data_IF_918983697953
#
_entry.id   IF_918983697953
#
_cell.length_a   1.000
_cell.length_b   1.000
_cell.length_c   1.000
_cell.angle_alpha   90.00
_cell.angle_beta   90.00
_cell.angle_gamma   90.00
#
_symmetry.space_group_name_H-M   'P 1'
#
loop_
_entity.id
_entity.type
_entity.pdbx_description
1 polymer ?
#
# COMPACT_ATOMS: atom_id res chain seq x y z
N UNK A 1 2.43 0.86 20.89
CA UNK A 1 3.30 1.57 20.23
C UNK A 1 2.91 2.93 20.05
N UNK A 2 3.00 4.25 21.08
CA UNK A 2 2.26 5.07 20.73
C UNK A 2 1.70 5.73 19.77
N UNK A 3 3.00 5.83 19.03
CA UNK A 3 3.44 6.42 17.59
C UNK A 3 2.50 5.72 16.28
N UNK A 4 2.08 4.96 16.57
CA UNK A 4 0.77 4.29 15.84
C UNK A 4 -0.55 5.03 15.56
N UNK A 5 -0.73 5.46 17.00
CA UNK A 5 -2.05 6.22 17.17
C UNK A 5 -2.60 7.54 16.70
N UNK A 6 -1.64 8.16 15.99
CA UNK A 6 -1.39 9.37 16.02
C UNK A 6 -2.22 10.04 14.38
N UNK A 7 -2.82 9.10 13.82
CA UNK A 7 -3.62 9.17 12.75
C UNK A 7 -3.07 10.18 11.67
N UNK A 8 -2.03 9.74 11.27
CA UNK A 8 -1.27 10.48 10.50
C UNK A 8 -1.03 10.44 8.82
N UNK A 9 -2.17 9.29 8.54
CA UNK A 9 -2.71 8.44 7.36
C UNK A 9 -1.56 7.27 7.12
N UNK A 10 -2.03 6.48 6.14
CA UNK A 10 -1.95 4.83 5.89
C UNK A 10 -0.03 4.91 5.86
N UNK A 11 0.21 5.82 4.69
CA UNK A 11 1.99 6.32 4.51
C UNK A 11 2.66 6.02 5.78
N UNK A 12 1.99 6.64 6.53
CA UNK A 12 2.74 7.04 7.98
C UNK A 12 2.71 6.11 8.80
N UNK A 13 1.88 5.43 9.06
CA UNK A 13 1.41 4.04 10.00
C UNK A 13 2.35 3.18 9.14
N UNK A 14 2.39 2.72 8.12
CA UNK A 14 3.46 1.50 7.73
C UNK A 14 4.37 1.89 7.79
N UNK A 15 5.12 3.36 7.93
CA UNK A 15 6.99 4.00 8.07
C UNK A 15 7.19 3.22 9.70
N UNK A 16 5.64 3.77 10.39
CA UNK A 16 5.91 3.33 12.00
C UNK A 16 6.30 2.41 12.03
N UNK A 17 5.20 1.25 11.91
CA UNK A 17 4.68 0.11 11.99
C UNK A 17 5.90 -0.78 12.06
N UNK A 18 6.89 -0.55 10.54
CA UNK A 18 7.93 -1.23 10.73
C UNK A 18 9.53 -0.77 11.34
N UNK A 19 9.48 0.94 11.64
CA UNK A 19 10.32 1.31 12.90
C UNK A 19 9.75 0.67 13.94
N UNK A 20 8.93 0.17 14.75
CA UNK A 20 8.49 -0.27 15.62
C UNK A 20 8.39 -1.83 15.95
N UNK A 21 9.71 -2.45 14.69
CA UNK A 21 9.73 -3.70 14.63
C UNK A 21 8.11 -4.72 14.16
N UNK A 22 7.46 -3.85 14.00
CA UNK A 22 5.91 -5.17 13.64
C UNK A 22 5.73 -5.36 12.02
N UNK A 23 6.45 -4.61 11.25
CA UNK A 23 7.00 -5.16 9.63
C UNK A 23 8.54 -5.18 9.93
N UNK A 24 9.29 -6.83 8.79
CA UNK A 24 10.29 -6.56 8.15
C UNK A 24 10.59 -5.51 7.70
N UNK A 25 12.08 -4.72 7.66
CA UNK A 25 12.83 -3.79 7.19
C UNK A 25 12.42 -3.82 6.13
N UNK A 26 12.04 -2.30 5.73
CA UNK A 26 11.50 -1.93 4.04
C UNK A 26 10.57 -1.97 3.53
N UNK A 27 9.53 -3.23 4.54
CA UNK A 27 8.24 -3.45 4.05
C UNK A 27 7.10 -2.26 3.96
N UNK A 28 7.43 -1.66 5.15
CA UNK A 28 6.59 -0.51 5.64
C UNK A 28 6.69 0.38 4.10
N UNK A 29 8.32 1.00 3.84
CA UNK A 29 8.83 2.03 3.02
C UNK A 29 7.93 1.54 1.40
N UNK A 30 8.28 0.15 1.29
CA UNK A 30 7.87 0.14 -0.05
C UNK A 30 6.28 -0.28 -0.19
N UNK A 31 5.52 -0.65 0.85
CA UNK A 31 4.35 -0.67 0.42
C UNK A 31 3.88 0.90 0.59
N UNK A 32 4.07 2.07 1.67
CA UNK A 32 3.90 3.44 1.30
C UNK A 32 4.54 3.99 0.00
N UNK A 33 5.28 3.30 -0.44
CA UNK A 33 6.01 4.34 -1.72
C UNK A 33 5.24 3.50 -2.92
N UNK A 34 4.51 2.38 -2.66
CA UNK A 34 3.84 1.96 -3.90
C UNK A 34 2.04 2.57 -3.73
N UNK A 35 1.63 2.07 -2.71
CA UNK A 35 0.23 3.23 -2.43
C UNK A 35 0.25 5.01 -2.58
N UNK A 36 1.54 5.76 -2.70
CA UNK A 36 1.59 6.68 -3.79
C UNK A 36 0.79 7.13 -4.80
N UNK A 37 2.08 6.10 -5.22
CA UNK A 37 1.75 5.71 -6.44
C UNK A 37 0.40 5.21 -7.22
N UNK A 38 -0.23 4.33 -6.33
CA UNK A 38 -1.65 4.27 -7.03
C UNK A 38 -2.18 5.11 -7.06
N UNK A 39 -2.43 5.67 -5.62
CA UNK A 39 -3.11 7.14 -5.46
C UNK A 39 -2.86 8.33 -6.60
N UNK A 40 -1.63 8.13 -6.64
CA UNK A 40 -1.13 9.55 -8.03
C UNK A 40 -1.64 9.13 -9.16
N UNK A 41 -1.70 7.56 -9.65
CA UNK A 41 -2.52 7.31 -10.86
C UNK A 41 -3.71 7.36 -10.79
N UNK A 42 -4.64 6.85 -9.80
CA UNK A 42 -5.92 7.34 -9.28
C UNK A 42 -6.69 8.36 -9.86
N UNK A 43 -5.59 9.53 -9.49
CA UNK A 43 -5.91 10.90 -9.06
C UNK A 43 -5.89 11.60 -10.64
N UNK A 44 -4.71 10.76 -11.33
CA UNK A 44 -4.99 11.27 -13.15
C UNK A 44 -5.89 11.15 -13.57
N UNK A 45 -5.97 9.61 -13.46
CA UNK A 45 -7.38 9.39 -14.16
C UNK A 45 -8.44 10.40 -13.96
N UNK A 46 -8.97 9.99 -12.80
CA UNK A 46 -10.20 11.14 -12.24
C UNK A 46 -10.29 12.17 -13.11
N UNK A 47 -8.89 13.33 -13.37
CA UNK A 47 -8.75 14.56 -13.54
C UNK A 47 -9.00 14.53 -14.98
N UNK A 48 -8.78 13.50 -15.74
CA UNK A 48 -9.07 13.06 -17.47
C UNK A 48 -10.33 12.38 -17.19
N UNK A 49 -11.25 11.91 -16.36
CA UNK A 49 -12.09 11.52 -16.71
C UNK A 49 -12.75 10.50 -16.95
N UNK A 50 -11.78 9.31 -17.14
CA UNK A 50 -11.61 7.99 -16.98
C UNK A 50 -11.21 7.36 -16.17
N UNK A 51 -11.84 6.01 -15.96
CA UNK A 51 -11.40 4.84 -14.94
C UNK A 51 -9.90 4.78 -14.73
N UNK A 52 -9.64 4.53 -13.57
CA UNK A 52 -8.07 4.00 -13.84
C UNK A 52 -8.19 2.44 -13.90
N UNK A 53 -7.65 2.32 -14.77
CA UNK A 53 -7.12 1.20 -15.83
C UNK A 53 -5.52 1.58 -15.97
N UNK A 54 -5.09 0.39 -15.43
CA UNK A 54 -3.59 -0.24 -15.96
C UNK A 54 -3.45 -1.58 -16.15
N UNK A 55 -2.53 -1.40 -16.97
CA UNK A 55 -1.79 -2.83 -17.78
C UNK A 55 -1.66 -4.00 -16.66
N UNK A 56 -2.28 -4.86 -16.83
CA UNK A 56 -2.09 -6.04 -15.55
C UNK A 56 -0.79 -6.31 -14.88
N UNK A 57 0.24 -6.25 -15.61
CA UNK A 57 1.78 -6.13 -14.86
C UNK A 57 2.25 -5.49 -14.37
N UNK A 58 2.11 -4.08 -14.92
CA UNK A 58 1.89 -3.00 -14.01
C UNK A 58 1.68 -2.66 -12.20
N UNK A 59 -0.41 -3.19 -12.79
CA UNK A 59 -0.42 -3.12 -11.59
C UNK A 59 -0.32 -4.78 -10.48
N UNK A 60 0.10 -5.15 -10.51
CA UNK A 60 0.81 -6.65 -10.37
C UNK A 60 2.26 -6.23 -9.27
N UNK A 61 2.73 -5.22 -10.28
CA UNK A 61 4.17 -4.92 -9.93
C UNK A 61 3.55 -3.90 -8.25
N UNK A 62 2.75 -2.84 -8.61
CA UNK A 62 2.42 -2.06 -7.71
C UNK A 62 1.86 -2.66 -6.58
N UNK A 63 1.06 -3.79 -6.95
CA UNK A 63 0.24 -4.69 -5.64
C UNK A 63 1.00 -4.80 -4.67
N UNK A 64 1.88 -5.44 -5.43
CA UNK A 64 3.13 -6.65 -4.43
C UNK A 64 3.62 -6.21 -3.33
N UNK A 65 4.14 -5.37 -3.26
CA UNK A 65 4.45 -4.76 -1.85
C UNK A 65 3.33 -4.69 -0.73
N UNK A 66 2.10 -4.51 -1.11
CA UNK A 66 0.64 -4.11 -0.12
C UNK A 66 0.07 -5.43 -0.21
N UNK A 67 0.84 -6.29 -0.96
CA UNK A 67 -0.15 -7.63 -0.59
C UNK A 67 1.33 -8.17 0.18
N UNK A 68 2.40 -8.03 0.37
CA UNK A 68 3.24 -8.69 1.22
C UNK A 68 3.16 -8.31 2.62
N UNK A 69 2.77 -6.79 2.51
CA UNK A 69 2.15 -6.58 4.17
C UNK A 69 0.79 -7.27 4.57
N UNK A 70 0.34 -7.38 3.69
CA UNK A 70 -1.39 -8.14 3.42
C UNK A 70 -0.87 -9.33 4.05
N UNK A 71 -0.56 -10.60 3.80
CA UNK A 71 0.16 -11.67 4.18
C UNK A 71 0.62 -11.74 5.27
N UNK A 72 1.90 -10.54 5.33
CA UNK A 72 2.32 -10.69 7.05
C UNK A 72 1.52 -10.16 8.24
N UNK A 73 0.60 -9.46 8.17
CA UNK A 73 -0.33 -8.88 9.16
C UNK A 73 -1.34 -9.92 9.06
N UNK A 74 -2.16 -10.36 8.08
CA UNK A 74 -3.41 -11.24 8.30
C UNK A 74 -3.40 -12.57 8.03
N UNK A 75 -2.10 -13.42 7.19
CA UNK A 75 -1.71 -14.70 7.15
C UNK A 75 -2.53 -15.09 6.15
N UNK A 76 -2.86 -14.63 5.56
CA UNK A 76 -3.93 -14.95 4.37
C UNK A 76 -3.90 -13.89 3.03
N UNK A 77 -4.31 -14.92 1.56
CA UNK A 77 -4.71 -13.79 0.38
C UNK A 77 -5.63 -13.00 0.57
N UNK A 78 -5.56 -11.96 0.06
CA UNK A 78 -6.44 -10.91 -0.04
C UNK A 78 -7.73 -11.34 -0.82
N UNK A 79 -9.07 -11.05 -0.60
CA UNK A 79 -10.06 -11.69 -0.65
C UNK A 79 -10.19 -11.35 -2.70
N UNK A 80 -10.22 -12.04 -3.34
CA UNK A 80 -9.98 -11.71 -5.06
C UNK A 80 -11.51 -10.51 -4.69
N UNK A 81 -11.16 -9.53 -5.69
CA UNK A 81 -12.14 -8.41 -5.91
C UNK A 81 -12.97 -8.74 -6.72
N UNK A 82 -14.27 -9.26 -6.54
CA UNK A 82 -15.33 -9.62 -7.37
C UNK A 82 -15.97 -8.78 -8.38
#
# INVERSE_FOLDING_TARGET
HPSLRGNLGNITLLRHAEEVGLLPAGMGRAAGDAYRELRRLQHRARLDEVPPQLPADEAKALAAPILAVWRHVLGSEPPVAA
#
